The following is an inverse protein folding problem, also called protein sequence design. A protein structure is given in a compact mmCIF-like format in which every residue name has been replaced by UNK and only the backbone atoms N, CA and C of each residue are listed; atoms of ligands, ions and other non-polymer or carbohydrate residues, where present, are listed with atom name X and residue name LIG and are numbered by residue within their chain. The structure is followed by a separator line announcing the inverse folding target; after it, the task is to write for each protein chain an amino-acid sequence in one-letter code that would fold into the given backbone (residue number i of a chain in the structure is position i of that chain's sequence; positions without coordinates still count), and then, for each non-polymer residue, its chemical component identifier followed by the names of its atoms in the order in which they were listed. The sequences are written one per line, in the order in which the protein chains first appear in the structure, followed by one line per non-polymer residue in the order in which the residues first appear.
data_IF_439321218753
#
_entry.id   IF_439321218753
#
_cell.length_a   1.000
_cell.length_b   1.000
_cell.length_c   1.000
_cell.angle_alpha   90.00
_cell.angle_beta   90.00
_cell.angle_gamma   90.00
#
_symmetry.space_group_name_H-M   'P 1'
#
loop_
_entity.id
_entity.type
_entity.pdbx_description
1 polymer ?
#
# COMPACT_ATOMS: atom_id res chain seq x y z
N UNK A 1 -74.73 -41.70 43.27
CA UNK A 1 -73.53 -40.52 43.92
C UNK A 1 -72.40 -40.40 43.19
N UNK A 2 -72.11 -39.17 42.19
CA UNK A 2 -71.11 -38.87 41.55
C UNK A 2 -69.93 -38.46 42.14
N UNK A 3 -68.77 -39.38 41.78
CA UNK A 3 -67.50 -38.91 41.74
C UNK A 3 -66.59 -37.86 40.39
N UNK A 4 -66.34 -37.40 40.66
CA UNK A 4 -66.02 -36.32 39.61
C UNK A 4 -64.09 -37.28 39.24
N UNK A 5 -63.86 -36.85 38.06
CA UNK A 5 -62.55 -36.84 36.64
C UNK A 5 -61.70 -35.85 37.35
N UNK A 6 -60.58 -36.43 38.00
CA UNK A 6 -59.28 -35.41 37.48
C UNK A 6 -58.64 -35.59 36.38
N UNK A 7 -58.42 -35.57 35.55
CA UNK A 7 -57.31 -35.72 34.53
C UNK A 7 -56.35 -34.66 34.59
N UNK A 8 -54.72 -35.34 35.02
CA UNK A 8 -53.83 -34.03 35.43
C UNK A 8 -53.07 -34.17 33.83
N UNK A 9 -53.30 -33.46 33.68
CA UNK A 9 -52.28 -32.53 31.98
C UNK A 9 -51.16 -32.43 32.52
N UNK A 10 -49.61 -33.07 31.46
CA UNK A 10 -48.80 -32.93 31.44
C UNK A 10 -48.19 -31.26 30.94
N UNK A 11 -47.64 -30.82 31.91
CA UNK A 11 -47.70 -29.35 30.99
C UNK A 11 -46.04 -29.61 30.29
N UNK A 12 -46.27 -29.56 28.85
CA UNK A 12 -44.54 -29.54 28.16
C UNK A 12 -44.52 -28.49 28.76
N UNK A 13 -43.68 -28.21 28.83
CA UNK A 13 -42.37 -27.11 29.05
C UNK A 13 -41.46 -26.97 27.70
N UNK A 14 -42.06 -26.30 27.04
CA UNK A 14 -41.47 -26.05 25.83
C UNK A 14 -40.39 -25.62 26.06
N UNK A 15 -39.24 -26.26 25.62
CA UNK A 15 -37.48 -26.38 25.73
C UNK A 15 -37.73 -24.97 24.62
N UNK A 16 -38.03 -23.46 24.52
CA UNK A 16 -37.89 -22.60 24.28
C UNK A 16 -36.01 -22.41 23.60
N UNK A 17 -35.64 -23.02 23.19
CA UNK A 17 -34.26 -22.60 22.91
C UNK A 17 -33.74 -21.04 22.59
N UNK A 18 -33.46 -20.57 22.96
CA UNK A 18 -33.13 -18.96 22.80
C UNK A 18 -31.85 -19.06 21.25
N UNK A 19 -32.66 -19.05 19.86
CA UNK A 19 -32.52 -19.11 18.77
C UNK A 19 -31.16 -17.52 18.95
N UNK A 20 -30.56 -17.38 19.49
CA UNK A 20 -30.25 -15.75 19.79
C UNK A 20 -29.37 -16.48 18.25
N UNK A 21 -29.91 -15.41 17.31
CA UNK A 21 -29.34 -15.32 15.65
C UNK A 21 -27.70 -14.94 16.20
N UNK A 22 -26.80 -15.46 15.77
CA UNK A 22 -25.75 -14.88 15.90
C UNK A 22 -25.28 -14.06 15.03
N UNK A 23 -25.06 -12.80 15.80
CA UNK A 23 -24.54 -11.42 15.30
C UNK A 23 -23.68 -11.83 14.12
N UNK A 24 -24.57 -11.05 13.07
CA UNK A 24 -22.86 -11.38 11.56
C UNK A 24 -21.65 -10.58 12.12
N UNK A 25 -20.74 -11.32 11.79
CA UNK A 25 -19.17 -10.88 12.21
C UNK A 25 -18.93 -9.96 11.67
N UNK A 26 -18.76 -8.31 12.02
CA UNK A 26 -18.89 -7.92 11.24
C UNK A 26 -17.42 -7.73 10.60
N UNK A 27 -16.37 -8.39 10.54
CA UNK A 27 -15.73 -8.69 9.70
C UNK A 27 -15.52 -9.94 8.47
N UNK A 28 -17.12 -10.64 8.52
CA UNK A 28 -17.20 -11.67 7.95
C UNK A 28 -17.57 -10.76 6.26
N UNK A 29 -16.98 -11.13 5.38
CA UNK A 29 -16.39 -10.80 4.20
C UNK A 29 -17.34 -11.76 3.52
N UNK A 30 -17.69 -12.72 3.71
CA UNK A 30 -18.85 -13.37 2.77
C UNK A 30 -19.94 -13.24 3.20
N UNK A 31 -20.50 -12.88 4.23
CA UNK A 31 -22.16 -13.15 4.90
C UNK A 31 -22.28 -11.34 4.07
N UNK A 32 -21.50 -10.31 3.95
CA UNK A 32 -21.83 -9.02 3.88
C UNK A 32 -22.22 -8.94 2.46
N UNK A 33 -24.06 -8.52 2.69
CA UNK A 33 -25.08 -8.61 1.63
C UNK A 33 -24.01 -7.10 0.87
N UNK A 34 -23.08 -6.28 1.16
CA UNK A 34 -22.45 -5.33 0.34
C UNK A 34 -21.02 -5.39 0.13
N UNK A 35 -20.51 -5.32 -1.04
CA UNK A 35 -19.38 -4.70 -1.65
C UNK A 35 -18.63 -3.79 -0.43
N UNK A 36 -17.62 -4.26 0.25
CA UNK A 36 -17.29 -2.72 1.16
C UNK A 36 -15.54 -3.11 1.43
N UNK A 37 -14.76 -2.31 0.64
CA UNK A 37 -13.71 -2.50 0.26
C UNK A 37 -12.67 -1.72 1.31
N UNK A 38 -13.45 -1.30 2.04
CA UNK A 38 -12.71 -0.75 3.27
C UNK A 38 -12.59 -2.05 4.29
N UNK A 39 -13.56 -2.55 4.23
CA UNK A 39 -13.95 -3.79 5.42
C UNK A 39 -12.26 -4.76 4.80
N UNK A 40 -12.43 -5.10 3.50
CA UNK A 40 -12.06 -5.73 3.18
C UNK A 40 -10.14 -5.30 3.68
N UNK A 41 -9.96 -4.37 3.21
CA UNK A 41 -8.72 -3.69 3.19
C UNK A 41 -8.08 -3.61 5.25
N UNK A 42 -8.88 -3.02 6.19
CA UNK A 42 -9.25 -3.48 7.25
C UNK A 42 -8.77 -4.64 8.06
N UNK A 43 -9.67 -5.72 7.13
CA UNK A 43 -9.06 -7.00 7.92
C UNK A 43 -7.85 -7.17 7.30
N UNK A 44 -7.09 -7.17 6.27
CA UNK A 44 -5.59 -7.88 6.01
C UNK A 44 -4.60 -6.79 6.51
N UNK A 45 -5.35 -5.55 7.04
CA UNK A 45 -4.13 -4.62 7.70
C UNK A 45 -4.30 -5.22 9.29
N UNK A 46 -5.20 -6.02 9.73
CA UNK A 46 -5.58 -6.54 11.02
C UNK A 46 -4.71 -7.64 10.92
N UNK A 47 -4.66 -8.50 10.09
CA UNK A 47 -4.17 -9.93 9.71
C UNK A 47 -2.50 -9.70 9.86
N UNK A 48 -2.08 -8.55 9.15
CA UNK A 48 -0.78 -8.28 9.22
C UNK A 48 -0.40 -8.16 10.96
N UNK A 49 -1.02 -6.81 11.51
CA UNK A 49 -0.56 -6.46 12.79
C UNK A 49 -0.68 -7.62 13.94
N UNK A 50 -1.62 -8.70 13.84
CA UNK A 50 -2.02 -9.64 14.92
C UNK A 50 -0.64 -10.75 14.63
N UNK A 51 -0.17 -11.05 12.72
CA UNK A 51 0.86 -12.11 12.64
C UNK A 51 1.73 -11.61 12.78
N UNK A 52 2.38 -10.36 13.12
CA UNK A 52 3.74 -9.89 13.38
C UNK A 52 4.20 -9.78 14.44
N UNK A 53 2.93 -9.93 15.69
CA UNK A 53 3.30 -9.87 16.97
C UNK A 53 3.12 -11.79 17.22
N UNK A 54 2.71 -12.39 16.77
CA UNK A 54 3.16 -13.56 16.85
C UNK A 54 4.84 -13.99 16.70
N UNK A 55 5.20 -13.49 15.10
CA UNK A 55 6.46 -13.42 14.78
C UNK A 55 7.35 -12.96 16.09
N UNK A 56 7.06 -12.05 16.14
CA UNK A 56 7.58 -11.35 17.76
C UNK A 56 8.56 -12.05 18.74
N UNK A 57 6.75 -12.72 18.68
CA UNK A 57 6.82 -13.99 20.50
C UNK A 57 7.62 -15.27 20.40
N UNK A 58 8.11 -15.19 18.46
CA UNK A 58 8.27 -16.44 18.25
C UNK A 58 7.32 -17.67 17.80
N UNK A 59 5.78 -17.54 18.30
CA UNK A 59 5.01 -18.28 18.24
C UNK A 59 4.52 -18.53 16.67
N UNK A 60 5.60 -17.80 15.33
CA UNK A 60 5.02 -18.26 14.07
C UNK A 60 6.37 -17.88 13.77
N UNK A 61 6.78 -18.71 12.16
CA UNK A 61 7.69 -18.02 11.36
C UNK A 61 7.50 -16.96 10.59
N UNK A 62 8.52 -16.08 10.30
CA UNK A 62 8.38 -15.27 9.14
C UNK A 62 7.62 -15.69 7.60
N UNK A 63 7.95 -17.16 7.48
CA UNK A 63 7.56 -17.79 6.25
C UNK A 63 6.19 -18.02 6.48
N UNK A 64 5.69 -18.34 7.95
CA UNK A 64 4.48 -18.64 7.74
C UNK A 64 2.90 -17.72 8.23
N UNK A 65 4.32 -16.60 8.60
CA UNK A 65 3.25 -15.63 8.75
C UNK A 65 2.98 -14.82 7.12
N UNK A 66 4.07 -14.75 5.93
CA UNK A 66 3.85 -14.49 5.02
C UNK A 66 2.79 -15.44 4.23
N UNK A 67 2.48 -16.76 4.24
CA UNK A 67 1.73 -17.97 3.83
C UNK A 67 0.14 -17.37 4.31
N UNK A 68 0.34 -17.44 5.05
CA UNK A 68 -1.41 -16.51 5.91
C UNK A 68 -1.61 -15.48 5.18
N UNK A 69 -0.76 -14.47 5.26
CA UNK A 69 -1.00 -13.09 4.73
C UNK A 69 -1.61 -13.45 3.19
N UNK A 70 -1.15 -14.42 2.48
CA UNK A 70 -1.34 -14.53 0.94
C UNK A 70 -2.31 -15.42 0.83
N UNK A 71 -2.99 -16.26 1.56
CA UNK A 71 -4.01 -16.79 1.96
C UNK A 71 -5.23 -16.57 2.18
N UNK A 72 -4.94 -15.55 2.47
CA UNK A 72 -6.26 -14.11 3.42
C UNK A 72 -6.61 -13.31 2.03
N UNK A 73 -5.15 -12.88 1.36
CA UNK A 73 -5.21 -11.86 0.48
C UNK A 73 -6.31 -12.54 -0.92
N UNK A 74 -5.71 -13.45 -1.06
CA UNK A 74 -6.34 -14.45 -2.13
C UNK A 74 -7.37 -14.70 -2.16
N UNK A 75 -7.64 -14.89 -1.26
CA UNK A 75 -9.03 -15.55 -0.65
C UNK A 75 -10.59 -13.80 -0.86
N UNK A 76 -10.21 -12.86 -0.31
CA UNK A 76 -10.10 -11.93 -0.19
C UNK A 76 -10.41 -11.31 -1.74
N UNK A 77 -9.45 -11.24 -2.56
CA UNK A 77 -9.66 -10.78 -4.13
C UNK A 77 -10.57 -12.04 -4.72
N UNK A 78 -10.72 -13.10 -4.12
CA UNK A 78 -11.58 -13.91 -5.10
C UNK A 78 -13.07 -13.77 -4.77
N UNK A 79 -13.76 -13.01 -3.50
CA UNK A 79 -14.68 -12.24 -3.61
C UNK A 79 -14.75 -10.82 -4.08
N UNK A 80 -13.96 -10.54 -5.13
CA UNK A 80 -14.14 -8.60 -5.85
C UNK A 80 -15.05 -9.42 -6.73
N UNK A 81 -16.20 -9.20 -7.64
CA UNK A 81 -16.99 -8.70 -8.55
C UNK A 81 -16.77 -7.34 -9.11
N UNK A 82 -15.75 -7.61 -10.13
CA UNK A 82 -15.08 -6.02 -10.81
C UNK A 82 -16.12 -4.97 -10.61
N UNK A 83 -17.48 -5.30 -11.62
CA UNK A 83 -18.75 -5.09 -11.81
C UNK A 83 -19.19 -4.02 -10.79
N UNK A 84 -19.42 -4.78 -9.51
CA UNK A 84 -20.00 -4.60 -7.91
C UNK A 84 -18.89 -3.19 -7.76
N UNK A 85 -17.77 -3.09 -8.02
CA UNK A 85 -17.11 -2.21 -7.52
C UNK A 85 -17.20 -0.66 -7.98
N UNK A 86 -17.30 0.49 -7.04
CA UNK A 86 -17.49 1.79 -7.19
C UNK A 86 -16.36 2.54 -7.14
N UNK A 87 -16.27 3.51 -8.49
CA UNK A 87 -14.81 4.42 -8.75
C UNK A 87 -14.21 4.75 -7.50
N UNK A 88 -15.00 5.12 -6.47
CA UNK A 88 -14.25 5.53 -5.48
C UNK A 88 -13.44 5.24 -4.47
N UNK A 89 -13.69 3.68 -5.28
CA UNK A 89 -13.17 2.73 -4.24
C UNK A 89 -11.99 2.06 -5.16
N UNK A 90 -11.79 1.98 -6.32
CA UNK A 90 -11.21 1.56 -7.04
C UNK A 90 -9.38 1.29 -7.28
N UNK A 91 -9.08 2.63 -6.20
CA UNK A 91 -7.69 2.60 -5.92
C UNK A 91 -7.08 1.17 -4.15
N UNK A 92 -8.63 1.41 -3.60
CA UNK A 92 -8.64 0.33 -2.49
C UNK A 92 -8.30 -1.29 -3.43
N UNK A 93 -9.38 -1.35 -4.03
CA UNK A 93 -9.77 -2.88 -4.82
C UNK A 93 -8.14 -3.11 -5.62
N UNK A 94 -7.40 -1.93 -6.31
CA UNK A 94 -6.54 -1.80 -6.89
C UNK A 94 -4.91 -2.71 -5.96
N UNK A 95 -5.19 -2.22 -4.73
CA UNK A 95 -4.30 -2.42 -3.72
C UNK A 95 -4.94 -3.88 -3.55
N UNK A 96 -5.95 -4.37 -3.12
CA UNK A 96 -5.67 -5.77 -2.96
C UNK A 96 -5.37 -6.99 -3.36
N UNK A 97 -5.67 -6.31 -5.27
CA UNK A 97 -5.28 -7.17 -6.14
C UNK A 97 -4.05 -7.38 -6.76
N UNK A 98 -2.69 -6.00 -6.32
CA UNK A 98 -1.86 -5.83 -6.00
C UNK A 98 -0.75 -6.53 -5.29
N UNK A 99 -1.93 -6.71 -3.79
CA UNK A 99 -0.72 -7.79 -2.70
C UNK A 99 -1.91 -9.23 -2.60
N UNK A 100 -2.86 -9.27 -4.13
CA UNK A 100 -3.08 -10.78 -4.26
C UNK A 100 -1.88 -11.71 -5.33
N UNK A 101 -0.96 -10.64 -5.84
CA UNK A 101 -0.29 -10.42 -7.24
C UNK A 101 -0.75 -11.06 -8.30
N UNK A 102 -2.11 -10.28 -8.53
CA UNK A 102 -2.99 -10.34 -9.80
C UNK A 102 -2.67 -8.70 -9.89
N UNK A 103 -1.69 -8.45 -10.91
CA UNK A 103 -0.89 -7.30 -11.41
C UNK A 103 -1.90 -6.71 -12.03
N UNK A 104 -2.71 -7.52 -12.93
CA UNK A 104 -3.41 -7.10 -14.54
C UNK A 104 -4.63 -6.35 -13.72
N UNK A 105 -5.27 -7.00 -12.91
CA UNK A 105 -6.45 -6.71 -12.45
C UNK A 105 -6.13 -5.08 -11.75
N UNK A 106 -5.07 -5.40 -10.52
CA UNK A 106 -4.36 -4.08 -9.87
C UNK A 106 -4.27 -3.29 -10.92
N UNK A 107 -3.63 -3.35 -12.09
CA UNK A 107 -3.32 -1.80 -13.35
C UNK A 107 -4.90 -1.06 -14.03
N UNK A 108 -6.01 -2.29 -14.15
CA UNK A 108 -6.95 -1.58 -14.52
C UNK A 108 -7.67 -1.01 -13.42
N UNK A 109 -7.61 -1.16 -12.25
CA UNK A 109 -8.40 -0.56 -10.76
C UNK A 109 -7.62 0.57 -10.75
N UNK A 110 -6.07 0.75 -10.72
CA UNK A 110 -5.27 2.35 -10.50
C UNK A 110 -5.59 3.22 -11.40
N UNK A 111 -5.38 2.54 -12.85
CA UNK A 111 -5.88 3.42 -14.05
C UNK A 111 -6.95 4.34 -13.59
N UNK A 112 -8.31 3.15 -13.69
CA UNK A 112 -9.89 3.86 -13.00
C UNK A 112 -9.56 4.63 -11.86
N UNK A 113 -8.83 4.35 -10.83
CA UNK A 113 -8.88 5.26 -9.83
C UNK A 113 -8.00 6.69 -9.76
N UNK A 114 -7.24 6.84 -10.89
CA UNK A 114 -6.35 7.91 -11.55
C UNK A 114 -7.25 9.16 -12.15
N UNK A 115 -8.01 7.67 -13.08
CA UNK A 115 -9.01 9.00 -13.53
C UNK A 115 -10.18 10.01 -12.84
N UNK A 116 -10.64 8.94 -11.92
CA UNK A 116 -11.38 9.79 -10.75
C UNK A 116 -10.91 10.61 -9.73
N UNK A 117 -10.05 10.41 -8.98
CA UNK A 117 -9.19 11.23 -8.43
C UNK A 117 -9.69 12.61 -8.20
N UNK A 118 -10.17 13.19 -7.07
CA UNK A 118 -11.08 14.01 -6.79
C UNK A 118 -9.59 15.05 -6.16
N UNK A 119 -8.90 15.06 -5.87
CA UNK A 119 -7.37 15.63 -5.00
C UNK A 119 -6.25 15.61 -5.65
N UNK A 120 -5.16 16.03 -5.78
CA UNK A 120 -3.60 15.78 -6.32
C UNK A 120 -3.44 15.37 -5.56
N UNK A 121 -3.18 15.32 -4.31
CA UNK A 121 -2.88 13.77 -3.42
C UNK A 121 -3.09 12.50 -3.51
N UNK A 122 -4.63 12.44 -3.96
CA UNK A 122 -5.22 11.25 -4.63
C UNK A 122 -4.79 10.81 -5.91
N UNK A 123 -4.40 11.68 -6.68
CA UNK A 123 -4.13 11.46 -7.99
C UNK A 123 -2.23 10.95 -8.29
N UNK A 124 -1.42 12.05 -7.43
CA UNK A 124 -0.34 11.79 -6.72
C UNK A 124 -0.06 9.83 -6.37
N UNK A 125 -0.90 9.64 -5.81
CA UNK A 125 -0.76 8.74 -4.73
C UNK A 125 -1.04 7.10 -5.44
N UNK A 126 -1.94 7.48 -6.32
CA UNK A 126 -2.90 6.52 -7.08
C UNK A 126 -2.26 5.98 -7.83
N UNK A 127 -1.55 7.25 -8.60
CA UNK A 127 -0.60 7.19 -9.76
C UNK A 127 1.20 6.55 -9.56
N UNK A 128 1.64 7.27 -8.84
CA UNK A 128 2.75 6.29 -7.86
C UNK A 128 2.43 4.29 -7.64
N UNK A 129 1.34 4.42 -7.11
CA UNK A 129 0.94 3.17 -6.48
C UNK A 129 0.78 2.49 -8.03
N UNK A 130 0.33 3.10 -9.22
CA UNK A 130 0.46 2.55 -10.08
C UNK A 130 1.45 1.96 -10.93
N UNK A 131 2.78 2.88 -11.32
CA UNK A 131 3.89 2.44 -11.51
C UNK A 131 4.61 1.60 -10.40
N UNK A 132 4.28 1.29 -9.35
CA UNK A 132 5.03 -0.06 -8.43
C UNK A 132 4.62 -1.13 -9.41
N UNK A 133 2.54 -1.36 -9.63
CA UNK A 133 2.37 -2.57 -10.20
C UNK A 133 3.13 -2.71 -11.21
N UNK A 134 3.37 -1.58 -12.66
CA UNK A 134 3.88 -1.47 -13.34
C UNK A 134 5.48 -2.28 -13.40
N UNK A 135 6.03 -1.69 -12.43
CA UNK A 135 7.52 -2.48 -11.93
C UNK A 135 6.98 -3.64 -11.43
N UNK A 136 6.56 -4.27 -10.79
CA UNK A 136 6.28 -5.45 -10.25
C UNK A 136 6.02 -6.33 -11.17
N UNK A 137 5.09 -5.82 -12.38
CA UNK A 137 4.99 -6.77 -13.57
C UNK A 137 5.94 -6.50 -14.48
N UNK A 138 6.96 -5.95 -14.47
CA UNK A 138 8.15 -6.25 -15.45
C UNK A 138 8.57 -4.77 -16.44
N UNK A 139 6.99 -4.20 -16.34
CA UNK A 139 7.60 -3.34 -17.41
C UNK A 139 7.83 -1.85 -16.43
N UNK A 140 9.14 -1.86 -16.44
CA UNK A 140 10.11 -0.71 -15.89
C UNK A 140 10.05 0.51 -16.65
N UNK A 141 9.64 0.62 -18.27
CA UNK A 141 9.71 2.23 -18.89
C UNK A 141 8.53 2.88 -18.19
N UNK A 142 7.24 1.39 -18.54
CA UNK A 142 6.07 2.67 -17.85
C UNK A 142 5.94 2.69 -16.29
N UNK A 143 6.39 1.90 -15.58
CA UNK A 143 6.81 2.28 -14.17
C UNK A 143 7.78 3.99 -14.15
N UNK A 144 8.67 3.86 -14.96
CA UNK A 144 9.40 5.28 -14.68
C UNK A 144 8.97 6.26 -15.80
N UNK A 145 7.99 6.02 -16.16
CA UNK A 145 7.43 7.63 -17.07
C UNK A 145 5.86 7.52 -16.10
N UNK A 146 5.41 6.62 -15.81
CA UNK A 146 4.38 6.99 -14.51
C UNK A 146 4.39 7.56 -13.13
N UNK A 147 5.85 7.37 -12.61
CA UNK A 147 6.15 7.89 -11.70
C UNK A 147 6.82 9.40 -12.28
N UNK A 148 7.35 9.77 -13.18
CA UNK A 148 7.75 11.11 -13.92
C UNK A 148 6.60 11.95 -13.43
N UNK A 149 5.62 10.91 -14.29
CA UNK A 149 4.45 11.99 -14.47
C UNK A 149 3.77 12.66 -13.33
N UNK A 150 3.75 12.22 -12.49
CA UNK A 150 3.73 12.84 -11.01
C UNK A 150 4.49 14.17 -10.44
N UNK A 151 5.38 14.31 -10.94
CA UNK A 151 6.65 15.62 -10.89
C UNK A 151 5.91 16.72 -11.14
N UNK A 152 5.28 17.27 -11.94
CA UNK A 152 3.88 18.48 -12.52
C UNK A 152 3.46 18.75 -10.70
N UNK A 153 3.11 17.30 -10.00
CA UNK A 153 2.52 17.75 -8.60
C UNK A 153 2.87 19.42 -7.73
N UNK A 154 2.37 19.92 -6.95
CA UNK A 154 2.34 21.50 -6.55
C UNK A 154 3.11 20.98 -4.96
N UNK A 155 4.16 21.92 -4.94
CA UNK A 155 4.75 21.63 -3.37
C UNK A 155 4.60 20.61 -2.52
N UNK A 156 3.60 21.22 -2.03
CA UNK A 156 2.75 20.29 -0.90
C UNK A 156 2.11 19.04 -1.04
N UNK A 157 2.52 18.53 -2.42
CA UNK A 157 2.08 16.92 -2.81
C UNK A 157 3.34 16.41 -3.03
N UNK A 158 4.28 16.76 -3.43
CA UNK A 158 5.37 16.06 -3.38
C UNK A 158 6.05 15.30 -2.37
N UNK A 159 5.90 15.18 -1.26
CA UNK A 159 6.07 15.02 -0.15
C UNK A 159 6.30 13.07 -0.61
N UNK A 160 5.28 12.37 -0.89
CA UNK A 160 5.28 10.82 -1.79
C UNK A 160 6.59 10.27 -2.49
N UNK A 161 6.62 11.55 -3.11
CA UNK A 161 7.11 10.52 -4.41
C UNK A 161 8.52 10.15 -4.56
N UNK A 162 9.35 10.58 -3.48
CA UNK A 162 10.69 9.77 -3.34
C UNK A 162 10.52 8.91 -3.00
N UNK A 163 9.66 8.67 -1.45
CA UNK A 163 9.63 7.69 -0.69
C UNK A 163 8.74 6.49 -1.41
N UNK A 164 7.95 6.74 -2.33
CA UNK A 164 7.45 5.29 -3.65
C UNK A 164 8.43 4.97 -3.88
N UNK A 165 9.54 6.03 -4.62
CA UNK A 165 10.86 5.81 -5.46
C UNK A 165 11.90 4.89 -4.84
N UNK A 166 12.05 4.89 -3.84
CA UNK A 166 12.96 4.73 -3.09
C UNK A 166 12.66 3.27 -2.49
N UNK A 167 11.66 3.40 -2.17
CA UNK A 167 11.37 2.31 -0.78
C UNK A 167 10.39 0.98 -2.08
N UNK A 168 9.57 1.66 -3.04
CA UNK A 168 8.77 0.98 -3.77
C UNK A 168 8.80 0.33 -5.10
N UNK A 169 9.20 2.01 -6.11
CA UNK A 169 9.08 1.26 -7.25
C UNK A 169 10.44 1.06 -7.93
N UNK A 170 11.99 1.77 -7.03
CA UNK A 170 12.78 1.02 -7.78
C UNK A 170 13.31 -0.50 -7.23
N UNK A 171 12.94 -0.67 -6.03
CA UNK A 171 13.21 -2.25 -5.09
C UNK A 171 12.57 -3.41 -6.73
N UNK A 172 11.27 -2.80 -7.36
CA UNK A 172 9.89 -3.78 -7.97
C UNK A 172 11.27 -4.06 -8.71
N UNK A 173 11.77 -2.86 -9.77
CA UNK A 173 12.11 -2.98 -11.11
C UNK A 173 13.71 -3.47 -11.08
N UNK A 174 14.15 -3.16 -9.90
CA UNK A 174 15.83 -3.80 -9.84
C UNK A 174 15.81 -4.99 -10.56
N UNK A 175 16.88 -5.46 -11.12
CA UNK A 175 17.39 -6.44 -12.13
C UNK A 175 16.90 -7.01 -13.24
N UNK A 176 15.77 -5.84 -13.50
CA UNK A 176 15.10 -6.26 -14.56
C UNK A 176 15.19 -5.45 -15.92
N UNK A 177 16.36 -5.24 -16.15
CA UNK A 177 17.45 -4.67 -17.15
C UNK A 177 17.40 -3.28 -17.78
N UNK A 178 16.73 -2.75 -16.39
CA UNK A 178 16.63 -1.23 -16.46
C UNK A 178 17.22 -0.22 -14.80
N UNK A 179 17.75 -0.96 -14.63
CA UNK A 179 18.43 -0.48 -13.26
C UNK A 179 19.23 1.03 -13.45
N UNK A 180 19.43 1.34 -14.74
CA UNK A 180 20.35 3.11 -14.97
C UNK A 180 18.96 3.27 -14.81
N UNK A 181 17.81 3.38 -15.88
CA UNK A 181 16.67 4.57 -15.73
C UNK A 181 16.20 4.95 -14.17
N UNK A 182 16.33 3.51 -13.13
CA UNK A 182 15.86 3.32 -12.28
C UNK A 182 16.72 4.50 -11.05
N UNK A 183 17.67 4.50 -11.42
CA UNK A 183 18.72 5.18 -10.37
C UNK A 183 18.43 6.54 -10.95
N UNK A 184 18.41 7.27 -11.92
CA UNK A 184 17.88 8.05 -12.62
C UNK A 184 16.67 8.76 -12.61
N UNK A 185 15.65 7.86 -12.30
CA UNK A 185 14.33 8.25 -11.64
C UNK A 185 14.44 8.53 -10.09
N UNK A 186 15.13 7.75 -9.48
CA UNK A 186 15.63 8.41 -8.22
C UNK A 186 15.95 9.57 -7.91
N UNK A 187 17.42 9.56 -8.71
CA UNK A 187 17.76 10.99 -8.96
C UNK A 187 16.74 11.99 -8.64
N UNK A 188 15.54 12.14 -10.03
CA UNK A 188 15.18 13.07 -10.13
C UNK A 188 13.92 12.67 -8.88
N UNK A 189 13.33 12.15 -8.38
CA UNK A 189 12.65 12.31 -7.33
C UNK A 189 13.29 12.77 -5.73
N UNK A 190 14.41 13.29 -5.76
CA UNK A 190 15.24 13.34 -4.56
C UNK A 190 15.25 15.27 -4.82
N UNK A 191 14.80 15.88 -6.30
CA UNK A 191 14.80 16.78 -6.33
C UNK A 191 13.66 17.72 -6.23
N UNK A 192 12.45 16.36 -6.36
CA UNK A 192 10.65 16.71 -6.47
C UNK A 192 11.10 16.61 -4.58
N UNK A 193 11.59 15.61 -3.78
CA UNK A 193 11.44 16.00 -2.58
C UNK A 193 12.41 17.37 -1.81
N UNK A 194 13.23 17.58 -2.29
CA UNK A 194 13.99 18.73 -2.06
C UNK A 194 12.79 20.72 -2.19
N UNK A 195 11.53 19.87 -2.90
CA UNK A 195 10.63 21.19 -3.26
C UNK A 195 9.69 21.36 -1.99
N UNK A 196 9.28 20.05 -1.36
CA UNK A 196 8.24 20.05 -0.65
C UNK A 196 7.79 21.17 0.23
N UNK A 197 6.81 21.34 0.67
CA UNK A 197 6.64 22.59 1.34
C UNK A 197 5.39 21.76 2.78
N UNK A 198 6.08 22.28 3.99
CA UNK A 198 5.24 21.61 5.33
C UNK A 198 5.30 22.72 5.55
N UNK A 199 4.09 22.23 6.67
CA UNK A 199 4.09 23.33 7.88
C UNK A 199 5.18 22.93 8.90
N UNK A 200 5.51 24.00 9.48
CA UNK A 200 6.71 23.72 10.23
C UNK A 200 6.14 23.35 12.04
N UNK A 201 5.14 24.79 11.90
CA UNK A 201 4.27 24.45 13.35
C UNK A 201 3.05 23.31 13.38
N UNK A 202 3.64 22.53 12.33
CA UNK A 202 2.52 20.81 12.79
C UNK A 202 3.50 19.99 13.73
N UNK A 203 2.77 18.97 13.35
CA UNK A 203 3.54 18.38 14.07
C UNK A 203 4.35 17.10 12.97
N UNK A 204 4.11 17.02 12.09
CA UNK A 204 3.93 16.31 10.75
C UNK A 204 4.98 16.99 9.98
N UNK A 205 5.12 18.30 9.79
CA UNK A 205 5.75 19.23 9.02
C UNK A 205 7.25 19.20 9.85
N UNK A 206 7.23 19.09 11.41
CA UNK A 206 8.45 19.00 12.12
C UNK A 206 9.37 17.92 11.76
N UNK A 207 8.34 16.45 12.08
CA UNK A 207 8.73 15.46 11.77
C UNK A 207 9.42 14.81 10.00
N UNK A 208 8.81 15.52 9.09
CA UNK A 208 9.10 15.80 7.41
C UNK A 208 10.72 16.55 7.88
N UNK A 209 11.18 17.65 8.49
CA UNK A 209 12.14 18.98 8.39
C UNK A 209 13.32 17.61 9.35
N UNK A 210 12.91 17.53 10.32
CA UNK A 210 13.92 16.74 10.60
C UNK A 210 14.40 15.06 10.41
N UNK A 211 13.58 14.83 9.60
CA UNK A 211 13.47 13.15 8.80
C UNK A 211 14.44 12.96 7.16
N UNK A 212 13.87 14.35 6.24
CA UNK A 212 14.18 14.40 5.56
C UNK A 212 15.85 14.57 4.54
N UNK A 213 16.83 15.27 5.39
CA UNK A 213 17.97 14.81 5.32
C UNK A 213 18.10 13.35 5.40
N UNK A 214 18.05 12.70 6.27
CA UNK A 214 18.18 11.40 6.24
C UNK A 214 17.70 11.16 4.95
N UNK A 215 16.39 10.39 4.60
CA UNK A 215 15.83 9.99 3.60
C UNK A 215 16.48 10.37 1.91
N UNK A 216 16.91 11.27 2.16
CA UNK A 216 17.91 12.25 0.80
C UNK A 216 18.92 11.23 1.07
N UNK A 217 19.46 11.48 2.14
CA UNK A 217 20.97 10.27 2.08
C UNK A 217 20.55 9.08 1.53
N UNK A 218 19.93 8.41 2.06
CA UNK A 218 19.52 6.90 1.51
C UNK A 218 19.17 7.19 0.33
N UNK A 219 18.32 8.22 -0.63
CA UNK A 219 17.76 7.95 -1.82
C UNK A 219 19.39 7.76 -2.65
N UNK A 220 20.25 8.89 -2.17
CA UNK A 220 21.68 8.85 -2.73
C UNK A 220 22.39 7.65 -2.53
N UNK A 221 22.55 7.18 -1.86
CA UNK A 221 23.16 5.83 -1.00
C UNK A 221 22.71 4.66 -2.28
N UNK A 222 21.38 4.90 -2.65
CA UNK A 222 21.06 3.20 -3.33
C UNK A 222 20.95 3.88 -5.08
N UNK A 223 21.12 5.16 -5.13
CA UNK A 223 21.74 5.48 -6.67
C UNK A 223 23.00 5.50 -7.16
N UNK A 224 24.11 5.65 -5.77
CA UNK A 224 25.32 4.94 -5.81
C UNK A 224 25.30 3.59 -5.98
N UNK A 225 24.90 2.68 -5.33
CA UNK A 225 25.01 1.63 -5.07
C UNK A 225 24.65 0.90 -6.79
N UNK A 226 23.52 1.10 -7.23
CA UNK A 226 22.95 0.68 -8.42
C UNK A 226 24.29 1.00 -9.34
N UNK A 227 24.33 2.29 -9.77
CA UNK A 227 25.42 2.49 -10.73
C UNK A 227 26.92 1.69 -10.60
N UNK A 228 27.00 1.72 -9.36
CA UNK A 228 28.42 0.84 -8.76
C UNK A 228 28.33 -0.74 -9.46
N UNK A 229 26.89 -0.82 -8.95
CA UNK A 229 26.53 -2.95 -9.45
C UNK A 229 26.64 -2.85 -10.97
N UNK A 230 25.96 -1.54 -11.69
CA UNK A 230 25.83 -1.33 -13.20
C UNK A 230 27.03 -1.29 -13.88
N UNK A 231 28.96 -1.05 -13.07
CA UNK A 231 30.12 -0.66 -13.81
C UNK A 231 29.65 0.65 -14.12
N UNK A 232 29.03 1.52 -13.96
CA UNK A 232 28.94 2.92 -14.50
C UNK A 232 29.42 4.00 -13.72
N UNK A 233 31.33 3.81 -13.60
CA UNK A 233 31.96 4.63 -12.82
C UNK A 233 31.48 5.72 -13.25
N UNK A 234 31.54 6.52 -14.29
CA UNK A 234 30.84 7.70 -14.68
C UNK A 234 29.58 8.19 -14.16
N UNK A 235 28.65 7.78 -14.33
CA UNK A 235 27.20 8.24 -13.61
C UNK A 235 27.71 7.92 -11.92
N UNK A 236 28.66 6.70 -11.09
CA UNK A 236 28.47 7.04 -9.91
C UNK A 236 29.21 8.52 -9.54
N UNK A 237 30.95 9.16 -10.20
CA UNK A 237 31.38 10.12 -9.87
C UNK A 237 30.19 11.51 -10.39
N UNK A 238 29.22 11.40 -11.10
CA UNK A 238 28.81 12.22 -11.19
C UNK A 238 27.28 12.34 -10.28
N UNK A 239 26.51 11.40 -9.61
CA UNK A 239 26.10 11.54 -8.35
C UNK A 239 26.62 11.80 -7.55
N UNK A 240 27.47 11.52 -7.00
CA UNK A 240 28.78 11.88 -5.30
C UNK A 240 28.74 13.56 -5.88
N UNK A 241 29.53 14.07 -6.90
CA UNK A 241 29.49 15.14 -6.85
C UNK A 241 27.58 15.82 -6.91
N UNK A 242 26.79 15.56 -7.61
CA UNK A 242 25.56 16.33 -6.96
C UNK A 242 25.63 15.76 -5.89
N UNK A 243 25.11 15.35 -5.05
CA UNK A 243 24.91 14.72 -3.55
C UNK A 243 25.38 15.81 -2.84
N UNK A 244 26.82 16.19 -3.44
CA UNK A 244 28.03 17.04 -2.34
C UNK A 244 27.71 18.64 -2.46
N UNK A 245 27.43 18.79 -3.72
CA UNK A 245 26.72 20.07 -4.43
C UNK A 245 25.47 20.13 -3.47
N UNK A 246 24.68 19.36 -3.55
CA UNK A 246 23.53 19.54 -2.62
C UNK A 246 23.58 19.60 -1.26
N UNK A 247 24.72 19.12 -0.74
CA UNK A 247 24.78 19.11 1.21
C UNK A 247 25.36 20.36 1.29
N UNK A 248 26.15 21.06 0.31
CA UNK A 248 26.77 22.42 -0.03
C UNK A 248 25.78 23.54 -0.02
N UNK A 249 24.49 22.78 -0.35
CA UNK A 249 23.87 24.49 -0.54
C UNK A 249 23.01 24.07 1.22
N UNK A 250 22.44 22.97 1.09
CA UNK A 250 21.56 22.53 2.55
C UNK A 250 22.39 23.21 3.77
N UNK A 251 23.81 23.31 4.24
CA UNK A 251 24.72 23.70 5.06
C UNK A 251 24.76 24.96 5.03
N UNK A 252 24.17 26.01 4.02
CA UNK A 252 24.07 27.64 3.43
C UNK A 252 22.85 27.98 4.15
N UNK A 253 21.86 27.68 4.75
CA UNK A 253 20.40 28.35 4.86
C UNK A 253 20.30 28.16 6.36
#
# INVERSE_FOLDING_TARGET
MRCRWLSLSPLLLGLGGCYISQLPDPNDVQGAQRFDAEIMQRNIATAYSTLDLRVQRGEMTPQDRDRHIKELVDRIAGYIKPDDVRDAEAWRVADIYRQAGDLDNAKKFYERAIKVAKTEDRRVNDTLQYARVLALAGDVPGAVAKAVSTFDAPPKEKAPIMMACLYEIVPAGLGKGHDIELADLLEKSISQHMQVQVDPGSAAGRTFLETSPIHIGKAWERVMQIYAKAGRDDLLRKAIERRDKMADKAGKV
#
